data_IF_564551174335
#
_entry.id   IF_564551174335
#
_cell.length_a   1.000
_cell.length_b   1.000
_cell.length_c   1.000
_cell.angle_alpha   90.00
_cell.angle_beta   90.00
_cell.angle_gamma   90.00
#
_symmetry.space_group_name_H-M   'P 1'
#
loop_
_entity.id
_entity.type
_entity.pdbx_description
1 polymer ?
#
# COMPACT_ATOMS: atom_id res chain seq x y z
N UNK A 1 -20.30 11.19 17.97
CA UNK A 1 -20.63 9.65 18.33
C UNK A 1 -21.62 10.06 16.86
N UNK A 2 -21.44 8.99 15.95
CA UNK A 2 -21.74 8.96 14.44
C UNK A 2 -23.41 8.37 15.01
N UNK A 3 -24.56 8.79 14.36
CA UNK A 3 -25.60 7.54 14.52
C UNK A 3 -26.15 6.45 14.30
N UNK A 4 -26.64 5.76 14.34
CA UNK A 4 -27.30 4.59 13.84
C UNK A 4 -28.10 4.84 12.33
N UNK A 5 -28.28 5.79 12.09
CA UNK A 5 -28.88 6.45 10.82
C UNK A 5 -27.91 6.49 10.11
N UNK A 6 -26.67 7.39 10.89
CA UNK A 6 -25.67 7.63 9.67
C UNK A 6 -25.04 6.44 9.23
N UNK A 7 -24.70 4.85 10.00
CA UNK A 7 -24.44 4.26 9.98
C UNK A 7 -25.04 3.48 9.03
N UNK A 8 -26.40 3.09 8.77
CA UNK A 8 -27.20 2.44 8.15
C UNK A 8 -27.98 3.27 7.38
N UNK A 9 -27.72 3.91 6.87
CA UNK A 9 -28.22 5.37 5.64
C UNK A 9 -28.67 4.76 4.42
N UNK A 10 -27.34 4.06 4.01
CA UNK A 10 -27.70 3.20 2.77
C UNK A 10 -27.80 1.33 2.58
N UNK A 11 -28.35 1.29 3.63
CA UNK A 11 -27.87 0.08 4.07
C UNK A 11 -29.42 -1.05 3.67
N UNK A 12 -30.02 -1.92 3.30
CA UNK A 12 -31.29 -2.08 3.51
C UNK A 12 -32.16 -2.09 4.91
N UNK A 13 -33.25 -2.03 5.12
CA UNK A 13 -33.58 -1.24 6.16
C UNK A 13 -33.78 -2.75 7.49
N UNK A 14 -33.76 -3.91 6.46
CA UNK A 14 -33.77 -4.47 7.26
C UNK A 14 -32.09 -4.81 8.47
N UNK A 15 -31.44 -4.61 7.84
CA UNK A 15 -30.15 -4.25 8.87
C UNK A 15 -30.44 -3.22 10.15
N UNK A 16 -31.22 -2.65 10.21
CA UNK A 16 -31.61 -2.21 11.39
C UNK A 16 -31.85 -3.13 12.63
N UNK A 17 -33.17 -4.72 12.52
CA UNK A 17 -32.99 -5.59 13.41
C UNK A 17 -31.70 -6.36 13.55
N UNK A 18 -30.79 -6.32 12.53
CA UNK A 18 -29.38 -7.36 13.15
C UNK A 18 -29.09 -6.07 14.06
N UNK A 19 -28.73 -4.92 13.67
CA UNK A 19 -27.79 -3.73 14.61
C UNK A 19 -28.59 -3.84 16.05
N UNK A 20 -29.56 -3.89 16.12
CA UNK A 20 -30.39 -3.72 17.41
C UNK A 20 -30.38 -5.63 18.46
N UNK A 21 -29.88 -6.44 17.25
CA UNK A 21 -29.72 -7.57 17.74
C UNK A 21 -28.30 -7.67 18.16
N UNK A 22 -27.28 -7.32 18.09
CA UNK A 22 -26.36 -7.16 18.00
C UNK A 22 -25.96 -6.18 19.49
N UNK A 23 -26.33 -5.12 19.13
CA UNK A 23 -26.53 -4.21 20.21
C UNK A 23 -27.29 -4.15 22.10
N UNK A 24 -28.28 -5.13 21.30
CA UNK A 24 -28.91 -6.01 22.50
C UNK A 24 -28.25 -6.94 23.47
N UNK A 25 -27.15 -7.74 23.08
CA UNK A 25 -26.51 -8.72 23.50
C UNK A 25 -25.49 -8.46 24.33
N UNK A 26 -25.32 -8.45 25.76
CA UNK A 26 -23.97 -8.89 26.42
C UNK A 26 -22.87 -10.07 26.44
N UNK A 27 -21.60 -9.80 26.84
CA UNK A 27 -20.65 -10.55 26.32
C UNK A 27 -20.59 -12.05 26.40
N UNK A 28 -21.52 -12.47 27.21
CA UNK A 28 -22.07 -13.84 27.70
C UNK A 28 -23.46 -14.00 26.93
N UNK A 29 -24.02 -13.23 26.05
CA UNK A 29 -24.92 -13.66 25.30
C UNK A 29 -24.88 -14.19 24.05
N UNK A 30 -25.40 -15.38 23.82
CA UNK A 30 -25.27 -16.05 22.70
C UNK A 30 -26.14 -15.23 21.58
N UNK A 31 -25.28 -14.91 20.35
CA UNK A 31 -26.30 -14.48 19.24
C UNK A 31 -27.12 -15.39 18.76
N UNK A 32 -28.29 -14.59 18.03
CA UNK A 32 -29.38 -15.11 17.54
C UNK A 32 -29.02 -15.76 15.97
N UNK A 33 -28.23 -16.32 15.70
CA UNK A 33 -27.73 -16.63 14.16
C UNK A 33 -28.90 -17.26 13.40
N UNK A 34 -30.15 -17.51 13.59
CA UNK A 34 -31.36 -18.17 12.78
C UNK A 34 -31.80 -16.27 12.53
N UNK A 35 -32.21 -16.01 13.32
CA UNK A 35 -32.45 -14.64 12.76
C UNK A 35 -31.72 -13.51 11.89
N UNK A 36 -30.22 -13.81 12.06
CA UNK A 36 -29.35 -12.86 11.35
C UNK A 36 -29.12 -13.44 10.08
N UNK A 37 -29.28 -14.89 9.61
CA UNK A 37 -29.50 -15.45 8.48
C UNK A 37 -30.81 -15.61 7.66
N UNK A 38 -31.66 -15.66 8.37
CA UNK A 38 -33.18 -15.51 7.75
C UNK A 38 -33.11 -13.66 7.73
N UNK A 39 -32.88 -13.03 8.13
CA UNK A 39 -32.53 -11.41 7.54
C UNK A 39 -31.82 -11.10 6.45
N UNK A 40 -30.95 -11.91 6.20
CA UNK A 40 -29.72 -11.65 4.90
C UNK A 40 -30.24 -12.42 3.91
N UNK A 41 -31.21 -13.61 4.27
CA UNK A 41 -31.67 -14.19 3.07
C UNK A 41 -32.96 -13.80 2.34
N UNK A 42 -33.85 -12.96 3.70
CA UNK A 42 -34.62 -12.29 3.09
C UNK A 42 -34.10 -10.83 2.04
N UNK A 43 -33.39 -10.27 2.05
CA UNK A 43 -32.95 -9.41 1.45
C UNK A 43 -32.22 -9.98 0.03
N UNK A 44 -31.68 -10.75 0.19
CA UNK A 44 -31.61 -11.54 -0.92
C UNK A 44 -32.27 -11.78 -1.96
N UNK A 45 -33.26 -12.84 -1.57
CA UNK A 45 -34.56 -13.01 -2.35
C UNK A 45 -34.96 -11.51 -3.04
N UNK A 46 -35.36 -10.39 -2.04
CA UNK A 46 -36.17 -9.55 -2.49
C UNK A 46 -35.26 -8.64 -3.24
N UNK A 47 -34.13 -9.01 -3.02
CA UNK A 47 -32.81 -8.06 -4.10
C UNK A 47 -32.68 -9.36 -5.58
N UNK A 48 -33.44 -10.28 -5.70
CA UNK A 48 -33.54 -11.78 -6.23
C UNK A 48 -31.57 -11.91 -6.64
N UNK A 49 -30.82 -12.15 -5.78
CA UNK A 49 -29.56 -12.25 -5.62
C UNK A 49 -29.54 -14.08 -5.42
N UNK A 50 -29.01 -14.67 -6.32
CA UNK A 50 -28.81 -15.94 -6.20
C UNK A 50 -27.40 -16.84 -5.44
N UNK A 51 -28.07 -17.68 -5.39
CA UNK A 51 -26.61 -18.32 -4.62
C UNK A 51 -25.28 -18.50 -5.54
N UNK A 52 -25.70 -18.89 -7.23
CA UNK A 52 -24.67 -19.52 -7.79
C UNK A 52 -24.42 -17.84 -8.52
N UNK A 53 -24.64 -16.77 -8.55
CA UNK A 53 -24.16 -15.26 -8.76
C UNK A 53 -22.85 -15.02 -8.18
N UNK A 54 -22.29 -14.62 -9.62
CA UNK A 54 -20.41 -14.39 -9.55
C UNK A 54 -20.51 -13.43 -7.84
N UNK A 55 -19.14 -13.66 -7.53
CA UNK A 55 -18.84 -12.79 -6.21
C UNK A 55 -18.15 -11.50 -7.25
N UNK A 56 -17.43 -10.73 -6.87
CA UNK A 56 -17.47 -9.36 -7.85
C UNK A 56 -16.04 -9.65 -8.16
N UNK A 57 -15.43 -10.46 -7.49
CA UNK A 57 -14.04 -10.57 -7.90
C UNK A 57 -13.72 -12.10 -8.66
N UNK A 58 -14.77 -12.81 -9.31
CA UNK A 58 -15.23 -13.92 -9.78
C UNK A 58 -15.51 -13.11 -11.47
N UNK A 59 -14.78 -14.36 -12.47
CA UNK A 59 -15.54 -14.02 -13.61
C UNK A 59 -16.91 -13.85 -13.91
N UNK A 60 -17.48 -12.69 -14.61
CA UNK A 60 -18.89 -12.61 -14.67
C UNK A 60 -19.19 -11.92 -13.57
N UNK A 61 -18.95 -11.16 -12.52
CA UNK A 61 -19.16 -10.09 -11.45
C UNK A 61 -19.16 -9.21 -11.94
N UNK A 62 -20.00 -8.50 -11.16
CA UNK A 62 -20.32 -7.04 -11.44
C UNK A 62 -19.09 -6.15 -12.03
N UNK A 63 -18.35 -6.40 -10.59
CA UNK A 63 -17.18 -5.52 -10.73
C UNK A 63 -15.75 -6.11 -11.21
N UNK A 64 -15.83 -7.21 -11.69
CA UNK A 64 -14.61 -8.21 -12.07
C UNK A 64 -13.38 -7.42 -13.12
N UNK A 65 -14.07 -6.58 -14.20
CA UNK A 65 -12.86 -5.80 -14.75
C UNK A 65 -12.23 -4.70 -14.34
N UNK A 66 -13.19 -4.24 -13.26
CA UNK A 66 -12.61 -3.41 -11.93
C UNK A 66 -11.46 -3.98 -11.39
N UNK A 67 -11.99 -5.04 -10.30
CA UNK A 67 -11.02 -5.80 -9.50
C UNK A 67 -9.54 -6.09 -10.16
N UNK A 68 -9.75 -6.60 -11.27
CA UNK A 68 -8.29 -6.89 -12.47
C UNK A 68 -7.91 -6.00 -13.08
N UNK A 69 -8.50 -4.26 -12.95
CA UNK A 69 -7.61 -2.89 -13.20
C UNK A 69 -7.05 -2.42 -12.19
N UNK A 70 -7.39 -3.02 -10.81
CA UNK A 70 -6.77 -2.76 -9.49
C UNK A 70 -5.46 -3.39 -8.99
N UNK A 71 -5.67 -4.84 -9.65
CA UNK A 71 -4.23 -5.69 -9.31
C UNK A 71 -3.49 -5.49 -10.13
N UNK A 72 -3.74 -4.62 -11.60
CA UNK A 72 -2.84 -4.75 -12.56
C UNK A 72 -1.82 -2.76 -11.80
N UNK A 73 -2.73 -2.36 -11.27
CA UNK A 73 -2.52 -1.07 -10.77
C UNK A 73 -0.96 -1.20 -9.42
N UNK A 74 -1.63 -2.26 -8.95
CA UNK A 74 -1.10 -2.87 -7.13
C UNK A 74 0.15 -2.72 -8.17
N UNK A 75 0.05 -3.79 -8.60
CA UNK A 75 1.73 -4.37 -9.46
C UNK A 75 2.52 -3.43 -9.86
N UNK A 76 2.12 -2.59 -11.08
CA UNK A 76 2.63 -1.50 -11.10
C UNK A 76 3.43 -0.57 -9.95
N UNK A 77 2.72 -0.20 -9.06
CA UNK A 77 3.11 0.58 -7.54
C UNK A 77 4.18 -0.39 -6.92
N UNK A 78 4.13 -2.03 -7.16
CA UNK A 78 5.24 -2.87 -6.43
C UNK A 78 6.32 -2.76 -7.25
N UNK A 79 5.99 -2.83 -8.73
CA UNK A 79 7.83 -2.37 -9.65
C UNK A 79 8.42 -0.92 -9.08
N UNK A 80 7.18 -0.29 -9.32
CA UNK A 80 8.13 1.07 -8.74
C UNK A 80 8.73 1.22 -7.91
N UNK A 81 8.06 0.87 -6.56
CA UNK A 81 8.76 0.86 -5.82
C UNK A 81 10.01 -0.08 -5.21
N UNK A 82 9.71 -1.49 -5.97
CA UNK A 82 11.15 -2.17 -6.13
C UNK A 82 12.36 -1.76 -6.64
N UNK A 83 11.83 -0.59 -7.91
CA UNK A 83 13.50 0.10 -8.83
C UNK A 83 13.62 1.07 -7.91
N UNK A 84 12.90 1.97 -7.06
CA UNK A 84 13.15 2.65 -6.47
C UNK A 84 14.08 2.20 -5.23
N UNK A 85 13.97 1.80 -4.59
CA UNK A 85 14.98 1.18 -3.58
C UNK A 85 15.78 0.39 -3.88
N UNK A 86 15.75 -0.03 -5.16
CA UNK A 86 16.94 -0.62 -5.67
C UNK A 86 18.16 0.47 -6.36
N UNK A 87 17.41 1.68 -6.96
CA UNK A 87 18.07 3.32 -6.79
C UNK A 87 19.14 3.62 -6.09
N UNK A 88 18.62 4.03 -4.76
CA UNK A 88 18.69 4.52 -3.48
C UNK A 88 19.94 3.10 -2.80
N UNK A 89 19.41 1.91 -2.63
CA UNK A 89 21.17 1.48 -2.61
C UNK A 89 22.75 1.54 -3.63
N UNK A 90 22.51 1.58 -4.83
CA UNK A 90 23.26 2.06 -5.99
C UNK A 90 23.76 3.39 -5.46
N UNK A 91 22.85 4.52 -4.99
CA UNK A 91 23.35 5.24 -5.42
C UNK A 91 24.25 5.89 -3.63
N UNK A 92 23.73 5.39 -2.50
CA UNK A 92 25.42 4.67 -1.59
C UNK A 92 26.19 4.65 -1.83
N UNK A 93 26.52 3.28 -2.87
CA UNK A 93 27.81 2.79 -3.28
C UNK A 93 28.17 3.19 -4.54
N UNK A 94 27.98 4.15 -5.63
CA UNK A 94 28.45 5.44 -5.87
C UNK A 94 29.26 6.50 -5.54
N UNK A 95 28.51 6.84 -4.15
CA UNK A 95 29.68 8.24 -3.51
C UNK A 95 30.38 7.79 -3.37
N UNK A 96 30.77 6.60 -2.42
CA UNK A 96 32.02 6.43 -1.74
C UNK A 96 32.52 5.67 -2.93
N UNK A 97 32.42 5.41 -4.44
CA UNK A 97 33.80 4.87 -5.58
C UNK A 97 33.95 6.50 -6.12
N UNK A 98 33.45 7.36 -6.02
CA UNK A 98 33.87 8.73 -6.60
C UNK A 98 34.47 9.80 -5.57
N UNK A 99 34.22 9.09 -4.06
CA UNK A 99 34.93 10.14 -2.68
C UNK A 99 36.47 9.40 -2.74
N UNK A 100 36.79 8.00 -2.98
CA UNK A 100 37.78 7.33 -3.11
C UNK A 100 38.82 7.61 -4.37
N UNK A 101 38.42 7.71 -5.44
CA UNK A 101 39.25 8.37 -6.80
C UNK A 101 39.15 9.68 -6.65
N UNK A 102 38.56 10.43 -6.26
CA UNK A 102 39.14 11.97 -5.94
C UNK A 102 40.12 12.40 -4.96
N UNK A 103 40.43 11.50 -4.11
CA UNK A 103 40.99 11.11 -2.93
C UNK A 103 42.77 10.76 -3.29
N UNK A 104 42.64 10.08 -4.42
CA UNK A 104 43.88 9.40 -5.09
C UNK A 104 44.63 10.70 -6.02
N UNK A 105 43.39 11.65 -6.80
CA UNK A 105 44.56 12.28 -7.69
C UNK A 105 44.49 14.04 -6.89
N UNK A 106 43.97 13.95 -5.39
CA UNK A 106 44.82 15.20 -4.97
C UNK A 106 45.66 15.12 -4.72
N UNK A 107 46.23 14.06 -4.44
CA UNK A 107 47.63 13.86 -3.80
C UNK A 107 48.86 14.13 -4.52
N UNK A 108 48.74 13.62 -6.13
CA UNK A 108 49.62 13.36 -7.28
C UNK A 108 49.46 15.12 -7.65
N UNK A 109 48.44 16.24 -7.42
CA UNK A 109 49.05 17.71 -7.65
C UNK A 109 49.67 18.34 -6.42
N UNK A 110 49.21 18.06 -5.04
CA UNK A 110 50.24 18.61 -4.27
C UNK A 110 51.87 18.69 -4.39
N UNK A 111 52.53 17.35 -4.97
CA UNK A 111 53.36 16.75 -4.70
C UNK A 111 54.57 18.03 -6.06
N UNK A 112 53.65 17.68 -7.18
CA UNK A 112 54.32 18.44 -8.21
C UNK A 112 54.02 19.94 -7.83
N UNK A 113 53.38 20.50 -7.15
CA UNK A 113 53.17 22.12 -6.60
C UNK A 113 54.42 22.16 -5.60
N UNK A 114 54.76 20.88 -4.60
CA UNK A 114 56.17 21.21 -3.67
C UNK A 114 57.26 21.51 -4.32
N UNK A 115 57.71 20.32 -5.73
CA UNK A 115 58.63 20.53 -6.06
C UNK A 115 59.26 21.90 -7.04
N UNK A 116 58.07 22.57 -7.33
CA UNK A 116 58.50 23.66 -8.36
C UNK A 116 58.65 25.24 -7.38
N UNK A 117 57.98 25.05 -5.94
CA UNK A 117 57.97 26.11 -5.42
C UNK A 117 59.37 26.14 -4.33
N UNK A 118 59.87 24.54 -4.38
CA UNK A 118 61.71 24.53 -3.39
C UNK A 118 62.50 25.09 -4.67
N UNK A 119 62.41 24.95 -6.04
CA UNK A 119 63.02 25.53 -6.93
C UNK A 119 63.20 26.52 -7.04
N UNK A 120 62.00 27.58 -7.37
CA UNK A 120 62.04 28.80 -7.30
C UNK A 120 62.98 29.49 -6.15
N UNK A 121 62.93 29.07 -5.04
CA UNK A 121 63.25 30.18 -3.68
C UNK A 121 64.80 29.33 -3.67
N UNK A 122 65.51 28.21 -4.21
CA UNK A 122 67.08 28.39 -4.07
C UNK A 122 67.64 29.26 -4.81
N UNK A 123 67.41 29.89 -5.69
CA UNK A 123 67.39 31.09 -7.16
C UNK A 123 67.77 32.40 -6.48
N UNK A 124 68.04 32.77 -5.83
CA UNK A 124 67.50 34.49 -4.96
C UNK A 124 69.04 34.52 -3.83
#
# INVERSE_FOLDING_TARGET
LQSEEDLLKNCPHEFYAIFDHIQYLNYSGRPNYALITRILREICERKHYMADDPYDWEKGGRFHEEYLRSLQKVEEIKKQKKKKCKIDENNDKSELSEIEKNEQNGKQQTDEMKLQYEFVHESI
#
